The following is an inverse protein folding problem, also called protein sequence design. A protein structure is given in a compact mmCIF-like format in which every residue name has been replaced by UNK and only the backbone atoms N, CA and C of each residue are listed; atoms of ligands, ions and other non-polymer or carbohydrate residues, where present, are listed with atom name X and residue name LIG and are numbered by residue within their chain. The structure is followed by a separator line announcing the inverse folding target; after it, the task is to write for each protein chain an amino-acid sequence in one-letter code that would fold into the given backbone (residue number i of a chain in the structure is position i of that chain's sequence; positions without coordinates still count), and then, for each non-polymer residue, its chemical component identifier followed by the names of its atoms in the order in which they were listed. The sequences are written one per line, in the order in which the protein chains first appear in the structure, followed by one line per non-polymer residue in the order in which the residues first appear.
data_IF_174709932922
#
_entry.id   IF_174709932922
#
_cell.length_a   1.000
_cell.length_b   1.000
_cell.length_c   1.000
_cell.angle_alpha   90.00
_cell.angle_beta   90.00
_cell.angle_gamma   90.00
#
_symmetry.space_group_name_H-M   'P 1'
#
loop_
_entity.id
_entity.type
_entity.pdbx_description
1 polymer ?
#
# COMPACT_ATOMS: atom_id res chain seq x y z
N UNK A 1 -1.63 -14.34 11.29
CA UNK A 1 -1.60 -12.87 11.15
C UNK A 1 -2.52 -12.56 9.87
N UNK A 2 -3.06 -11.54 10.24
CA UNK A 2 -4.30 -11.32 9.30
C UNK A 2 -3.98 -11.06 7.85
N UNK A 3 -4.47 -11.74 6.94
CA UNK A 3 -4.24 -11.13 5.22
C UNK A 3 -5.38 -10.16 5.75
N UNK A 4 -5.16 -9.04 5.07
CA UNK A 4 -5.48 -7.49 4.53
C UNK A 4 -6.78 -7.84 3.72
N UNK A 5 -7.89 -8.62 4.57
CA UNK A 5 -9.18 -8.22 3.01
C UNK A 5 -9.30 -6.93 2.34
N UNK A 6 -9.35 -6.71 1.25
CA UNK A 6 -9.22 -5.27 0.61
C UNK A 6 -10.96 -4.90 0.94
N UNK A 7 -11.20 -3.56 1.38
CA UNK A 7 -11.88 -3.38 1.65
C UNK A 7 -12.73 -2.59 0.47
N UNK A 8 -14.19 -2.40 0.62
CA UNK A 8 -15.00 -1.81 -0.70
C UNK A 8 -14.31 -0.84 -1.82
N UNK A 9 -13.91 0.43 -0.45
CA UNK A 9 -13.12 1.38 -0.55
C UNK A 9 -11.52 1.48 -1.20
N UNK A 10 -11.21 0.05 -0.76
CA UNK A 10 -10.06 -0.07 -1.45
C UNK A 10 -9.95 -0.59 -2.70
N UNK A 11 -10.87 -1.76 -3.17
CA UNK A 11 -11.25 -2.29 -4.17
C UNK A 11 -11.83 -0.96 -5.31
N UNK A 12 -12.30 -0.01 -5.49
CA UNK A 12 -12.86 0.68 -5.70
C UNK A 12 -11.47 1.86 -6.56
N UNK A 13 -10.76 2.40 -5.41
CA UNK A 13 -9.21 2.87 -5.17
C UNK A 13 -8.47 2.11 -6.62
N UNK A 14 -8.28 0.91 -6.11
CA UNK A 14 -7.27 -0.08 -7.22
C UNK A 14 -7.88 -0.17 -7.94
N UNK A 15 -9.33 -0.12 -8.64
CA UNK A 15 -10.18 -0.42 -9.91
C UNK A 15 -9.57 1.13 -10.55
N UNK A 16 -9.85 2.44 -10.07
CA UNK A 16 -9.69 3.47 -10.85
C UNK A 16 -8.02 3.76 -11.16
N UNK A 17 -7.30 3.52 -10.39
CA UNK A 17 -5.84 3.52 -10.60
C UNK A 17 -5.24 2.71 -11.98
N UNK A 18 -6.07 1.36 -11.51
CA UNK A 18 -5.49 0.41 -12.87
C UNK A 18 -6.43 1.03 -14.35
N UNK A 19 -7.74 1.50 -14.44
CA UNK A 19 -7.83 1.81 -15.01
C UNK A 19 -7.10 3.29 -16.26
N UNK A 20 -6.70 4.34 -14.93
CA UNK A 20 -6.15 5.61 -15.26
C UNK A 20 -4.89 5.12 -15.77
N UNK A 21 -3.81 3.73 -15.20
CA UNK A 21 -2.71 3.56 -15.47
C UNK A 21 -2.89 2.31 -17.01
N UNK A 22 -3.67 2.00 -17.13
CA UNK A 22 -3.78 0.89 -18.25
C UNK A 22 -2.85 1.21 -19.42
N UNK A 23 -2.63 2.28 -19.77
CA UNK A 23 -2.17 2.72 -21.00
C UNK A 23 -0.24 3.41 -20.81
N UNK A 24 0.00 2.60 -19.48
CA UNK A 24 1.47 2.69 -19.40
C UNK A 24 2.54 1.27 -18.85
N UNK A 25 2.39 0.72 -19.43
CA UNK A 25 2.76 -1.17 -19.58
C UNK A 25 4.01 -1.43 -18.42
N UNK A 26 4.82 -0.45 -18.34
CA UNK A 26 5.48 -0.23 -17.21
C UNK A 26 4.42 -0.48 -15.77
N UNK A 27 3.51 -0.03 -15.75
CA UNK A 27 2.79 0.08 -14.49
C UNK A 27 1.97 -0.78 -14.53
N UNK A 28 1.76 -2.14 -13.33
CA UNK A 28 0.73 -2.48 -12.63
C UNK A 28 0.21 -2.69 -11.54
N UNK A 29 -0.30 -2.09 -11.35
CA UNK A 29 -1.38 -2.01 -9.84
C UNK A 29 -1.91 -3.17 -8.97
N UNK A 30 -1.32 -3.78 -8.73
CA UNK A 30 -2.06 -4.84 -7.98
C UNK A 30 -2.41 -4.55 -5.82
N UNK A 31 -1.79 -3.68 -5.59
CA UNK A 31 -1.68 -3.98 -4.23
C UNK A 31 -1.41 -1.81 -3.88
N UNK A 32 -1.46 -1.89 -2.55
CA UNK A 32 -1.48 -0.25 -2.16
C UNK A 32 0.11 -0.31 -1.16
N UNK A 33 0.74 -1.33 -1.80
CA UNK A 33 2.07 -1.39 -1.30
C UNK A 33 3.32 -1.33 -2.33
N UNK A 34 4.13 -2.69 -2.79
CA UNK A 34 5.02 -2.69 -3.64
C UNK A 34 4.96 -2.47 -4.53
N UNK A 35 3.50 -2.02 -5.49
CA UNK A 35 3.36 -1.79 -6.48
C UNK A 35 3.49 -0.10 -6.62
N UNK A 36 3.69 0.70 -5.89
CA UNK A 36 4.12 1.97 -5.66
C UNK A 36 5.69 2.43 -5.71
N UNK A 37 6.40 1.42 -4.91
CA UNK A 37 7.70 1.77 -4.48
C UNK A 37 8.69 2.42 -5.59
N UNK A 38 8.57 1.90 -6.80
CA UNK A 38 9.30 2.11 -7.46
C UNK A 38 9.09 3.65 -8.41
N UNK A 39 8.42 4.85 -7.88
CA UNK A 39 7.60 5.55 -8.09
C UNK A 39 6.59 5.90 -9.68
N UNK A 40 6.59 4.56 -10.23
CA UNK A 40 6.10 4.87 -11.64
C UNK A 40 4.30 5.27 -11.48
N UNK A 41 4.09 3.99 -10.24
CA UNK A 41 2.29 4.35 -10.29
C UNK A 41 1.57 5.86 -9.91
N UNK A 42 2.30 6.31 -9.07
CA UNK A 42 2.13 7.74 -9.13
C UNK A 42 2.16 8.96 -10.26
N UNK A 43 3.29 8.73 -10.98
CA UNK A 43 3.43 9.43 -11.98
C UNK A 43 2.45 9.27 -13.31
N UNK A 44 2.56 7.77 -13.70
CA UNK A 44 1.53 7.35 -14.35
C UNK A 44 -0.01 8.00 -14.40
N UNK A 45 -0.34 7.98 -12.68
CA UNK A 45 -1.81 7.90 -12.21
C UNK A 45 -1.83 10.13 -12.72
N UNK A 46 -1.04 10.53 -12.47
CA UNK A 46 -0.69 12.03 -12.50
C UNK A 46 -0.99 12.25 -14.35
N UNK A 47 -0.14 11.85 -15.10
CA UNK A 47 0.39 11.71 -16.62
C UNK A 47 -0.90 11.39 -17.17
N UNK A 48 -1.91 10.24 -16.90
CA UNK A 48 -2.87 9.99 -17.48
C UNK A 48 -4.35 11.07 -17.14
N UNK A 49 -3.92 11.62 -16.13
CA UNK A 49 -5.29 12.94 -16.28
C UNK A 49 -4.74 14.21 -16.65
N UNK A 50 -3.78 14.48 -16.94
CA UNK A 50 -2.45 15.81 -17.11
C UNK A 50 -1.73 15.72 -17.89
N UNK A 51 -1.37 14.72 -18.89
CA UNK A 51 -0.51 14.53 -19.73
C UNK A 51 0.67 15.92 -20.34
N UNK A 52 0.02 17.26 -20.13
CA UNK A 52 0.39 18.38 -20.03
C UNK A 52 1.61 18.88 -19.17
N UNK A 53 2.04 18.07 -18.02
CA UNK A 53 2.74 18.47 -16.69
C UNK A 53 3.99 18.25 -17.30
N UNK A 54 4.30 17.01 -17.48
CA UNK A 54 5.76 16.37 -17.69
C UNK A 54 5.70 15.36 -19.23
N UNK A 55 6.81 15.22 -19.64
CA UNK A 55 6.86 13.96 -20.68
C UNK A 55 7.04 12.98 -19.86
N UNK A 56 6.10 11.98 -19.94
CA UNK A 56 6.65 10.44 -19.50
C UNK A 56 7.85 9.64 -19.63
N UNK A 57 7.95 10.05 -20.69
CA UNK A 57 9.29 8.79 -21.25
C UNK A 57 10.77 9.39 -20.33
N UNK A 58 10.61 10.76 -20.19
CA UNK A 58 11.76 11.27 -18.87
C UNK A 58 11.88 10.58 -17.64
N UNK A 59 10.57 10.68 -17.01
CA UNK A 59 10.27 9.83 -16.01
C UNK A 59 10.75 8.55 -15.70
N UNK A 60 10.12 7.91 -17.03
CA UNK A 60 10.05 6.23 -16.83
C UNK A 60 11.62 5.82 -17.22
N UNK A 61 12.31 6.60 -17.80
CA UNK A 61 14.05 6.45 -18.02
C UNK A 61 14.79 6.85 -17.05
N UNK A 62 14.08 7.54 -16.01
CA UNK A 62 14.77 7.84 -14.35
C UNK A 62 15.18 6.92 -13.72
N UNK A 63 16.59 6.19 -13.39
CA UNK A 63 16.63 5.29 -12.68
C UNK A 63 16.66 5.19 -11.01
N UNK A 64 16.94 6.35 -10.18
CA UNK A 64 16.06 6.34 -8.88
C UNK A 64 14.66 6.14 -8.37
N UNK A 65 14.16 5.23 -7.97
CA UNK A 65 12.78 5.55 -7.00
C UNK A 65 12.06 6.62 -6.50
N UNK A 66 13.39 6.77 -5.37
CA UNK A 66 13.05 8.07 -4.76
C UNK A 66 12.88 9.60 -5.51
N UNK A 67 13.98 9.46 -6.72
CA UNK A 67 13.67 11.10 -7.99
C UNK A 67 12.22 10.96 -8.48
N UNK A 68 11.55 9.26 -8.96
CA UNK A 68 10.45 9.47 -9.45
C UNK A 68 9.45 9.63 -8.00
N UNK A 69 9.53 9.41 -7.14
CA UNK A 69 8.41 10.02 -5.66
C UNK A 69 8.53 11.04 -5.72
N UNK A 70 9.61 11.71 -5.82
CA UNK A 70 9.82 13.26 -5.46
C UNK A 70 9.12 14.12 -6.56
N UNK A 71 9.52 13.90 -7.53
CA UNK A 71 8.50 14.51 -8.54
C UNK A 71 7.39 14.05 -8.68
N UNK A 72 6.68 13.14 -8.55
CA UNK A 72 5.04 12.93 -8.59
C UNK A 72 4.28 13.98 -7.34
N UNK A 73 5.21 13.90 -5.81
CA UNK A 73 5.01 14.68 -4.95
C UNK A 73 4.95 16.24 -5.36
N UNK A 74 5.96 16.52 -5.69
CA UNK A 74 6.10 18.06 -6.13
C UNK A 74 5.03 18.31 -6.56
N UNK A 75 4.74 17.58 -8.29
CA UNK A 75 4.12 18.09 -9.60
C UNK A 75 2.26 17.59 -8.83
N UNK A 76 1.95 17.06 -8.00
CA UNK A 76 0.88 16.86 -7.41
C UNK A 76 0.16 17.85 -6.44
N UNK A 77 1.49 18.22 -5.55
CA UNK A 77 1.67 19.65 -4.93
C UNK A 77 1.52 20.75 -5.49
N UNK A 78 2.21 20.88 -6.79
CA UNK A 78 2.40 22.71 -7.55
C UNK A 78 0.72 22.60 -7.89
N UNK A 79 0.31 21.65 -8.90
CA UNK A 79 -0.48 21.74 -9.77
C UNK A 79 -2.02 21.20 -9.25
N UNK A 80 -2.10 20.34 -8.50
CA UNK A 80 -2.97 20.10 -7.79
C UNK A 80 -3.52 20.51 -6.06
N UNK A 81 -2.32 20.70 -5.90
CA UNK A 81 -2.55 21.56 -4.40
C UNK A 81 -2.46 20.34 -3.26
N UNK A 82 -2.12 19.40 -3.50
CA UNK A 82 -2.28 18.25 -2.53
C UNK A 82 -0.49 18.38 -1.71
N UNK A 83 -0.66 18.09 -0.36
CA UNK A 83 -0.02 18.09 0.68
C UNK A 83 1.31 17.15 0.44
N UNK A 84 2.35 17.15 0.83
CA UNK A 84 3.22 15.99 0.68
C UNK A 84 3.24 15.39 1.41
N UNK A 85 2.19 14.28 1.76
CA UNK A 85 2.03 13.37 3.24
C UNK A 85 2.81 12.40 3.67
N UNK A 86 4.09 12.30 1.85
CA UNK A 86 4.85 10.69 1.96
C UNK A 86 6.13 11.13 1.76
N UNK A 87 6.92 10.83 2.80
CA UNK A 87 8.37 10.66 2.33
C UNK A 87 8.48 9.71 1.42
N UNK A 88 9.51 10.18 -0.35
CA UNK A 88 9.86 9.58 -0.83
C UNK A 88 10.82 8.31 -0.32
N UNK A 89 11.46 8.28 0.70
CA UNK A 89 12.44 6.92 1.03
C UNK A 89 11.63 6.35 2.00
N UNK A 90 10.59 6.60 2.46
CA UNK A 90 10.03 5.69 3.09
C UNK A 90 9.04 5.23 2.34
N UNK A 91 8.53 5.16 1.18
CA UNK A 91 7.60 5.15 0.20
C UNK A 91 8.86 4.01 -0.81
N UNK A 92 10.02 3.87 -1.42
CA UNK A 92 11.17 3.61 -2.11
C UNK A 92 11.78 2.16 -1.28
N UNK A 93 10.96 1.54 -0.71
CA UNK A 93 11.24 0.48 0.27
C UNK A 93 10.86 -0.84 -0.49
N UNK A 94 10.59 -2.05 0.08
CA UNK A 94 10.26 -3.33 -0.51
C UNK A 94 8.89 -3.51 0.32
N UNK A 95 8.56 -2.66 1.18
CA UNK A 95 7.58 -2.97 1.98
C UNK A 95 7.20 -1.56 2.45
N UNK A 96 6.17 -0.47 1.50
CA UNK A 96 5.90 0.27 2.43
C UNK A 96 4.53 0.68 2.89
N UNK A 97 4.58 1.17 3.64
CA UNK A 97 3.12 1.60 4.58
C UNK A 97 1.50 1.65 3.46
N UNK A 98 0.79 0.25 3.95
CA UNK A 98 -0.32 0.22 3.16
C UNK A 98 -1.64 1.56 3.71
N UNK A 99 -1.67 2.12 4.61
CA UNK A 99 -2.37 2.99 5.11
C UNK A 99 -2.05 4.40 4.33
N UNK A 100 -0.61 4.70 4.41
CA UNK A 100 -0.29 5.89 4.49
C UNK A 100 -0.43 5.75 2.66
N UNK A 101 -0.14 5.32 1.83
CA UNK A 101 -0.15 5.07 0.34
C UNK A 101 -1.60 5.04 -0.08
N UNK A 102 -2.62 4.42 0.85
CA UNK A 102 -4.06 4.45 0.85
C UNK A 102 -4.57 5.71 1.09
N UNK A 103 -4.31 6.39 1.98
CA UNK A 103 -4.23 7.69 2.26
C UNK A 103 -3.99 9.14 0.92
N UNK A 104 -2.82 9.16 0.93
CA UNK A 104 -2.29 9.74 -0.39
C UNK A 104 -3.00 9.47 -1.56
N UNK A 105 -3.04 8.39 -1.85
CA UNK A 105 -3.94 7.80 -3.53
C UNK A 105 -5.62 8.21 -3.27
N UNK A 106 -6.24 8.12 -2.30
CA UNK A 106 -7.74 9.10 -1.79
C UNK A 106 -7.63 10.09 -1.83
N UNK A 107 -6.48 10.77 -1.43
CA UNK A 107 -5.95 12.30 -1.48
C UNK A 107 -6.30 12.94 -3.47
N UNK A 108 -5.73 12.17 -4.11
CA UNK A 108 -5.60 11.88 -5.52
C UNK A 108 -6.83 11.66 -5.96
N UNK A 109 -7.37 10.74 -6.00
CA UNK A 109 -8.82 10.68 -6.14
C UNK A 109 -10.04 11.69 -5.98
N UNK A 110 -9.56 12.15 -5.07
CA UNK A 110 -10.54 13.25 -4.30
C UNK A 110 -10.54 14.54 -5.19
N UNK A 111 -9.39 14.45 -6.07
CA UNK A 111 -9.36 15.84 -6.88
C UNK A 111 -8.90 15.96 -8.35
N UNK A 112 -9.28 14.31 -8.63
CA UNK A 112 -8.74 13.75 -10.28
C UNK A 112 -10.29 13.56 -10.98
N UNK A 113 -10.66 13.52 -12.26
CA UNK A 113 -11.42 12.78 -12.72
C UNK A 113 -12.08 11.74 -11.99
N UNK A 114 -13.01 11.23 -11.83
CA UNK A 114 -13.17 9.27 -11.32
C UNK A 114 -14.25 9.23 -12.33
N UNK A 115 -13.53 8.28 -13.00
CA UNK A 115 -14.01 6.67 -13.93
C UNK A 115 -13.80 5.61 -13.34
N UNK A 116 -15.27 5.10 -12.74
CA UNK A 116 -14.61 3.91 -12.14
C UNK A 116 -16.10 3.26 -12.73
N UNK A 117 -16.00 2.18 -13.32
CA UNK A 117 -17.20 1.19 -14.02
C UNK A 117 -17.64 -0.05 -12.90
N UNK A 118 -18.39 -0.52 -13.00
CA UNK A 118 -18.90 -1.70 -11.57
C UNK A 118 -17.93 -3.23 -12.46
N UNK A 119 -17.66 -3.42 -13.61
CA UNK A 119 -17.03 -4.09 -14.25
C UNK A 119 -15.53 -4.27 -14.06
N UNK A 120 -15.11 -2.85 -14.70
CA UNK A 120 -13.63 -2.80 -13.61
C UNK A 120 -13.21 -2.98 -12.43
N UNK A 121 -14.43 -2.71 -11.50
CA UNK A 121 -14.62 -3.09 -10.15
C UNK A 121 -14.24 -5.08 -9.41
N UNK A 122 -15.48 -5.58 -10.39
CA UNK A 122 -14.76 -7.16 -10.45
C UNK A 122 -13.76 -7.36 -11.15
N UNK A 123 -13.07 -7.03 -11.92
CA UNK A 123 -12.07 -7.14 -12.52
C UNK A 123 -11.06 -7.64 -11.51
N UNK A 124 -10.91 -6.29 -10.36
CA UNK A 124 -10.21 -6.42 -9.32
C UNK A 124 -10.32 -7.77 -8.35
N UNK A 125 -11.62 -8.20 -7.83
CA UNK A 125 -11.31 -9.04 -7.28
C UNK A 125 -11.30 -10.17 -7.42
N UNK A 126 -10.91 -10.53 -8.94
CA UNK A 126 -10.11 -12.17 -9.43
C UNK A 126 -8.81 -11.48 -9.30
N UNK A 127 -8.13 -10.30 -9.14
CA UNK A 127 -6.79 -10.80 -8.70
C UNK A 127 -5.95 -11.66 -8.04
N UNK A 128 -4.80 -12.27 -8.16
CA UNK A 128 -4.46 -13.12 -7.44
C UNK A 128 -3.68 -12.44 -6.22
N UNK A 129 -4.45 -13.05 -5.01
CA UNK A 129 -3.88 -13.21 -3.72
C UNK A 129 -2.63 -13.06 -3.01
N UNK A 130 -2.18 -12.30 -3.52
CA UNK A 130 -0.55 -12.71 -2.81
C UNK A 130 -0.46 -13.47 -1.51
N UNK A 131 -0.41 -14.27 -0.87
CA UNK A 131 -0.13 -15.38 -0.03
C UNK A 131 1.43 -15.41 0.03
N UNK A 132 1.68 -14.55 0.86
CA UNK A 132 3.23 -14.94 1.29
C UNK A 132 3.24 -16.13 2.26
N UNK A 133 3.37 -17.48 2.12
CA UNK A 133 3.54 -18.22 3.01
C UNK A 133 5.10 -18.55 3.25
N UNK A 134 5.13 -17.82 4.06
CA UNK A 134 6.36 -17.88 4.98
C UNK A 134 6.44 -19.64 5.63
N UNK A 135 7.00 -20.32 5.47
CA UNK A 135 7.27 -21.61 6.21
C UNK A 135 7.31 -20.84 7.57
N UNK A 136 6.63 -22.08 9.12
CA UNK A 136 6.90 -22.10 10.07
C UNK A 136 8.38 -22.44 10.56
N UNK A 137 9.00 -21.39 10.85
CA UNK A 137 9.98 -22.25 11.96
C UNK A 137 9.37 -22.23 12.95
N UNK A 138 9.29 -23.35 13.51
CA UNK A 138 9.29 -23.75 15.24
C UNK A 138 10.28 -22.87 16.12
N UNK A 139 9.90 -22.80 16.66
CA UNK A 139 10.82 -22.25 18.25
C UNK A 139 10.12 -23.23 19.12
N UNK A 140 11.15 -24.47 19.63
CA UNK A 140 10.90 -24.94 20.59
C UNK A 140 10.90 -23.67 21.73
N UNK A 141 9.78 -23.73 22.71
CA UNK A 141 9.86 -22.89 23.63
C UNK A 141 10.40 -24.43 24.45
N UNK A 142 12.10 -23.89 25.27
CA UNK A 142 12.08 -25.09 26.17
C UNK A 142 12.01 -24.36 27.26
N UNK A 143 11.22 -25.23 28.31
CA UNK A 143 10.73 -24.59 29.42
C UNK A 143 11.66 -24.85 30.53
N UNK A 144 12.32 -23.79 30.97
CA UNK A 144 12.87 -23.71 32.01
C UNK A 144 12.06 -23.16 33.40
N UNK A 145 11.70 -24.40 34.18
CA UNK A 145 11.10 -24.07 35.39
C UNK A 145 11.19 -22.84 36.47
N UNK A 146 9.96 -22.95 36.81
CA UNK A 146 10.40 -21.67 38.11
C UNK A 146 8.85 -22.41 38.99
N UNK A 147 9.29 -23.07 40.16
CA UNK A 147 8.32 -23.74 40.82
C UNK A 147 7.05 -23.57 41.56
N UNK A 148 6.51 -24.44 41.27
CA UNK A 148 4.64 -24.93 41.55
C UNK A 148 4.93 -24.26 43.01
N UNK A 149 3.58 -23.70 43.25
CA UNK A 149 2.90 -24.02 44.25
C UNK A 149 1.54 -23.00 44.48
N UNK A 150 0.27 -23.08 44.20
CA UNK A 150 -1.06 -22.43 44.63
C UNK A 150 -1.40 -24.51 45.15
N UNK A 151 -1.65 -25.02 45.69
CA UNK A 151 -2.09 -25.68 46.69
C UNK A 151 -3.04 -25.14 47.48
N UNK A 152 -4.35 -25.20 47.73
CA UNK A 152 -5.26 -24.96 48.66
C UNK A 152 -4.67 -25.76 50.27
N UNK A 153 -4.96 -25.03 51.30
CA UNK A 153 -5.52 -25.50 52.29
C UNK A 153 -6.39 -24.67 53.45
N UNK A 154 -7.64 -25.13 53.64
CA UNK A 154 -7.74 -24.20 54.81
C UNK A 154 -7.20 -24.66 56.13
N UNK A 155 -7.56 -23.38 57.06
CA UNK A 155 -7.44 -23.63 58.66
C UNK A 155 -7.24 -22.21 59.37
N UNK A 156 -8.40 -21.78 59.63
CA UNK A 156 -8.60 -20.63 60.82
C UNK A 156 -8.68 -21.68 61.92
N UNK A 157 -8.00 -20.99 63.01
CA UNK A 157 -8.23 -21.10 64.14
C UNK A 157 -8.05 -22.51 65.09
N UNK A 158 -6.66 -22.53 65.86
CA UNK A 158 -6.77 -23.02 66.82
C UNK A 158 -5.54 -22.61 67.64
N UNK A 159 -6.04 -20.84 68.15
CA UNK A 159 -5.66 -20.08 69.51
C UNK A 159 -6.64 -19.94 69.85
#
# INVERSE_FOLDING_TARGET
MAGLQQTNSEMILLSWVRQSTRNYPQVNVINFTSSWSDGLAFNALLHSHRPDLFDWNAVASQQSPVQRLEHAFNIARQHLGIEKLLDPEDVATACPDKKSILMYVTSLFQVLPQKVTMEAIREVEMLPRHSRVTREEHIEVHEQHFSQEVSFTFLLSCC
#
